data_IF_049305245867
#
_entry.id   IF_049305245867
#
_cell.length_a   1.000
_cell.length_b   1.000
_cell.length_c   1.000
_cell.angle_alpha   90.00
_cell.angle_beta   90.00
_cell.angle_gamma   90.00
#
_symmetry.space_group_name_H-M   'P 1'
#
loop_
_entity.id
_entity.type
_entity.pdbx_description
1 polymer ?
#
# COMPACT_ATOMS: atom_id res chain seq x y z
N UNK A 1 10.98 -26.95 9.24
CA UNK A 1 9.68 -27.15 9.54
C UNK A 1 9.19 -26.03 9.79
N UNK A 2 8.07 -25.32 8.96
CA UNK A 2 6.96 -24.61 9.46
C UNK A 2 6.41 -24.20 8.25
N UNK A 3 6.09 -24.52 7.44
CA UNK A 3 5.01 -24.83 6.27
C UNK A 3 3.77 -25.23 6.57
N UNK A 4 3.66 -25.83 7.64
CA UNK A 4 2.07 -26.31 7.83
C UNK A 4 1.15 -25.37 8.67
N UNK A 5 2.16 -24.16 9.61
CA UNK A 5 1.03 -23.06 10.38
C UNK A 5 0.35 -21.97 9.64
N UNK A 6 0.89 -21.68 8.39
CA UNK A 6 0.25 -20.55 7.71
C UNK A 6 -0.59 -20.67 6.70
N UNK A 7 -0.86 -22.43 6.15
CA UNK A 7 -1.98 -22.64 5.66
C UNK A 7 -3.37 -23.05 6.32
N UNK A 8 -2.94 -23.36 7.44
CA UNK A 8 -4.32 -23.49 8.31
C UNK A 8 -4.94 -22.45 8.49
N UNK A 9 -4.06 -21.25 9.34
CA UNK A 9 -4.45 -19.98 9.24
C UNK A 9 -5.21 -19.44 8.00
N UNK A 10 -5.09 -19.72 6.95
CA UNK A 10 -5.60 -19.29 5.63
C UNK A 10 -6.77 -19.58 5.07
N UNK A 11 -7.08 -21.10 6.04
CA UNK A 11 -8.78 -21.65 5.55
C UNK A 11 -9.82 -21.23 6.68
N UNK A 12 -9.02 -20.63 7.86
CA UNK A 12 -10.33 -20.04 8.71
C UNK A 12 -10.60 -18.60 8.87
N UNK A 13 -10.26 -17.74 7.84
CA UNK A 13 -10.33 -15.98 7.97
C UNK A 13 -11.18 -15.81 7.04
N UNK A 14 -12.93 -15.50 7.19
CA UNK A 14 -13.53 -14.71 6.58
C UNK A 14 -12.95 -13.54 5.62
N UNK A 15 -12.72 -13.86 4.10
CA UNK A 15 -12.47 -12.88 3.31
C UNK A 15 -13.69 -11.69 3.46
N UNK A 16 -14.73 -11.96 3.78
CA UNK A 16 -15.88 -10.90 3.98
C UNK A 16 -15.44 -10.03 4.48
N UNK A 17 -14.70 -10.08 5.72
CA UNK A 17 -13.66 -8.76 6.59
C UNK A 17 -12.79 -8.17 6.24
N UNK A 18 -12.86 -7.85 5.10
CA UNK A 18 -11.01 -7.11 4.58
C UNK A 18 -12.42 -5.81 3.49
N UNK A 19 -12.61 -5.02 4.02
CA UNK A 19 -13.16 -3.72 3.17
C UNK A 19 -12.23 -2.46 3.12
N UNK A 20 -12.07 -1.86 1.46
CA UNK A 20 -11.66 -1.00 1.55
C UNK A 20 -12.41 0.47 1.12
N UNK A 21 -12.50 1.44 2.20
CA UNK A 21 -13.27 2.42 2.17
C UNK A 21 -12.40 3.67 2.38
N UNK A 22 -12.96 4.75 1.01
CA UNK A 22 -12.67 5.74 0.81
C UNK A 22 -12.49 6.79 1.87
N UNK A 23 -11.14 7.38 1.32
CA UNK A 23 -10.33 8.31 2.65
C UNK A 23 -11.01 9.39 3.01
N UNK A 24 -11.50 9.95 3.78
CA UNK A 24 -12.28 11.24 4.71
C UNK A 24 -11.35 11.89 5.30
N UNK A 25 -11.84 13.12 5.35
CA UNK A 25 -10.73 13.91 6.06
C UNK A 25 -10.87 13.94 7.84
N UNK A 26 -11.69 12.58 8.21
CA UNK A 26 -11.78 12.00 9.34
C UNK A 26 -10.46 10.77 9.92
N UNK A 27 -9.74 10.88 8.34
CA UNK A 27 -8.96 9.70 8.04
C UNK A 27 -7.46 10.26 8.21
N UNK A 28 -7.24 11.53 8.47
CA UNK A 28 -6.05 12.30 7.86
C UNK A 28 -5.11 12.02 9.31
N UNK A 29 -5.64 11.99 10.16
CA UNK A 29 -4.66 11.97 11.93
C UNK A 29 -3.89 10.29 11.36
N UNK A 30 -5.16 9.14 11.04
CA UNK A 30 -4.46 7.49 10.81
C UNK A 30 -3.75 8.02 9.93
N UNK A 31 -3.45 8.39 8.33
CA UNK A 31 -3.04 8.71 8.04
C UNK A 31 -1.42 9.02 8.03
N UNK A 32 -1.43 10.49 8.54
CA UNK A 32 -0.05 10.82 8.98
C UNK A 32 0.42 10.35 9.90
N UNK A 33 0.17 9.32 10.85
CA UNK A 33 0.60 8.28 11.62
C UNK A 33 1.46 7.12 10.96
N UNK A 34 0.52 6.48 9.86
CA UNK A 34 0.96 5.93 8.86
C UNK A 34 2.15 6.30 7.98
N UNK A 35 2.14 7.40 7.82
CA UNK A 35 3.04 8.47 7.15
C UNK A 35 4.68 8.21 8.23
N UNK A 36 4.59 8.12 9.46
CA UNK A 36 5.26 8.60 10.49
C UNK A 36 6.07 6.96 10.35
N UNK A 37 5.63 6.18 10.66
CA UNK A 37 5.66 4.95 10.91
C UNK A 37 6.64 4.61 9.32
N UNK A 38 6.73 5.16 8.46
CA UNK A 38 6.85 4.72 7.24
C UNK A 38 8.97 4.48 7.63
N UNK A 39 9.45 3.84 7.02
CA UNK A 39 10.67 3.53 7.00
C UNK A 39 11.22 4.07 5.67
N UNK A 40 12.69 4.49 5.93
CA UNK A 40 13.27 4.90 4.64
C UNK A 40 13.48 4.19 3.55
N UNK A 41 13.50 2.86 4.12
CA UNK A 41 13.12 2.08 2.94
C UNK A 41 11.89 1.78 1.83
N UNK A 42 11.35 2.53 2.60
CA UNK A 42 9.67 2.11 1.86
C UNK A 42 9.96 4.32 1.30
N UNK A 43 10.64 4.76 1.19
CA UNK A 43 10.51 6.35 1.06
C UNK A 43 11.05 6.07 -0.63
N UNK A 44 10.25 6.60 -1.86
CA UNK A 44 11.09 6.56 -3.17
C UNK A 44 10.88 8.26 -3.08
N UNK A 45 9.67 8.76 -2.61
CA UNK A 45 9.18 10.18 -3.51
C UNK A 45 9.80 11.01 -2.58
N UNK A 46 10.10 10.95 -1.27
CA UNK A 46 9.89 11.75 -0.17
C UNK A 46 10.79 11.32 0.59
N UNK A 47 12.11 12.04 0.87
CA UNK A 47 13.24 12.68 1.81
C UNK A 47 13.05 12.89 3.12
N UNK A 48 12.11 13.76 3.40
CA UNK A 48 11.58 14.99 4.03
C UNK A 48 10.38 14.75 4.55
N UNK A 49 10.05 14.61 6.21
CA UNK A 49 8.84 14.47 6.55
C UNK A 49 7.83 15.78 6.55
N UNK A 50 6.69 15.48 5.84
CA UNK A 50 6.01 16.98 6.28
C UNK A 50 5.59 17.24 6.94
N UNK A 51 4.97 18.85 7.47
CA UNK A 51 4.32 19.10 8.84
C UNK A 51 2.85 18.60 8.52
N UNK A 52 2.45 18.30 9.86
CA UNK A 52 0.72 17.55 10.23
C UNK A 52 -0.01 18.61 8.94
N UNK A 53 -0.15 20.03 9.06
CA UNK A 53 -0.64 20.85 8.32
C UNK A 53 -0.31 20.60 6.63
N UNK A 54 0.69 20.39 6.20
CA UNK A 54 1.29 20.18 5.04
C UNK A 54 0.63 18.81 4.18
N UNK A 55 0.71 17.88 5.41
CA UNK A 55 0.20 16.48 5.23
C UNK A 55 -1.38 16.68 4.93
N UNK A 56 -2.27 17.52 6.28
CA UNK A 56 -3.41 17.57 5.58
C UNK A 56 -4.21 18.42 4.52
N UNK A 57 -3.59 19.01 3.91
CA UNK A 57 -3.68 19.92 2.57
C UNK A 57 -3.61 19.39 1.85
N UNK A 58 -2.62 18.46 1.61
CA UNK A 58 -2.16 17.32 0.35
C UNK A 58 -3.73 16.28 0.79
N UNK A 59 -3.98 15.68 1.52
CA UNK A 59 -4.51 14.23 1.75
C UNK A 59 -6.46 15.35 1.26
N UNK A 60 -6.55 17.01 1.62
CA UNK A 60 -7.34 17.35 1.06
C UNK A 60 -8.07 18.10 -0.26
N UNK A 61 -6.76 17.84 -0.54
CA UNK A 61 -6.83 17.96 -2.17
C UNK A 61 -6.91 16.61 -3.28
N UNK A 62 -7.40 15.58 -2.87
CA UNK A 62 -7.19 14.39 -3.46
C UNK A 62 -6.86 14.04 -4.26
N UNK A 63 -5.27 14.05 -4.11
CA UNK A 63 -4.22 13.72 -5.06
C UNK A 63 -4.00 12.52 -5.90
N UNK A 64 -5.14 11.56 -5.24
CA UNK A 64 -5.20 10.73 -6.20
C UNK A 64 -6.24 10.21 -6.99
N UNK A 65 -6.33 9.59 -8.24
CA UNK A 65 -7.97 9.17 -8.64
C UNK A 65 -8.75 8.26 -7.52
N UNK A 66 -8.00 7.21 -6.74
CA UNK A 66 -9.14 6.92 -6.05
C UNK A 66 -7.78 6.50 -4.53
N UNK A 67 -8.36 6.63 -3.48
CA UNK A 67 -7.46 6.54 -2.20
C UNK A 67 -8.42 5.39 -1.08
N UNK A 68 -7.64 4.83 -0.48
CA UNK A 68 -8.57 3.80 0.17
C UNK A 68 -8.37 3.80 1.35
N UNK A 69 -8.59 3.59 2.68
CA UNK A 69 -7.89 2.69 4.03
C UNK A 69 -8.68 1.62 4.14
N UNK A 70 -7.18 0.40 4.22
CA UNK A 70 -7.69 -0.94 3.92
C UNK A 70 -8.21 -1.21 5.91
N UNK A 71 -9.66 -1.73 6.00
CA UNK A 71 -10.16 -2.37 6.97
C UNK A 71 -9.79 -3.85 7.01
N UNK A 72 -9.74 -4.26 7.93
CA UNK A 72 -9.98 -5.83 8.22
C UNK A 72 -10.55 -6.34 9.73
N UNK A 73 -11.10 -6.69 9.74
CA UNK A 73 -12.09 -6.73 11.18
C UNK A 73 -12.35 -5.35 12.09
N UNK A 74 -12.96 -4.46 11.28
CA UNK A 74 -13.05 -3.52 11.75
C UNK A 74 -11.92 -2.16 12.09
N UNK A 75 -10.69 -2.73 12.05
CA UNK A 75 -9.50 -2.26 12.47
C UNK A 75 -8.97 -1.54 11.05
N UNK A 76 -8.00 -0.32 11.04
CA UNK A 76 -7.87 0.01 10.44
C UNK A 76 -6.21 -0.29 10.31
N UNK A 77 -5.58 -1.07 8.84
CA UNK A 77 -4.21 -1.71 8.84
C UNK A 77 -3.73 -0.93 7.97
N UNK A 78 -4.15 0.32 7.07
CA UNK A 78 -2.93 0.90 5.86
C UNK A 78 -3.91 1.33 4.83
N UNK A 79 -3.19 2.28 4.24
CA UNK A 79 -3.57 2.64 2.90
C UNK A 79 -3.27 2.25 1.63
N UNK A 80 -4.23 2.32 0.59
CA UNK A 80 -3.92 1.78 -0.76
C UNK A 80 -4.63 2.85 -1.54
N UNK A 81 -3.96 3.29 -2.82
CA UNK A 81 -4.29 4.62 -3.51
C UNK A 81 -4.03 3.81 -5.08
N UNK A 82 -4.91 4.87 -5.92
CA UNK A 82 -4.34 4.29 -7.37
C UNK A 82 -4.40 5.87 -7.94
N UNK A 83 -3.47 5.95 -8.63
CA UNK A 83 -3.16 7.81 -9.36
C UNK A 83 -3.60 7.36 -10.46
N UNK A 84 -3.29 8.48 -11.24
CA UNK A 84 -4.61 8.80 -12.34
C UNK A 84 -3.64 8.14 -13.69
N UNK A 85 -2.56 7.07 -13.61
CA UNK A 85 -1.83 6.70 -14.40
C UNK A 85 -2.05 4.93 -14.36
N UNK A 86 -3.28 4.74 -13.14
CA UNK A 86 -3.08 3.59 -12.56
C UNK A 86 -2.43 2.88 -12.32
N UNK A 87 -1.25 3.22 -11.40
CA UNK A 87 -0.47 2.80 -10.72
C UNK A 87 -1.01 2.61 -9.12
N UNK A 88 -0.33 1.75 -8.50
CA UNK A 88 -0.65 1.47 -7.35
C UNK A 88 0.20 1.12 -6.16
N UNK A 89 -0.31 2.24 -5.22
CA UNK A 89 0.48 2.43 -4.13
C UNK A 89 -0.39 1.96 -2.70
N UNK A 90 0.73 1.52 -2.22
CA UNK A 90 0.47 0.50 -0.97
C UNK A 90 1.20 1.03 0.82
N UNK A 91 0.71 1.27 1.52
CA UNK A 91 1.03 1.78 2.74
C UNK A 91 0.43 0.99 3.89
N UNK A 92 1.21 -0.02 4.85
CA UNK A 92 0.66 -0.85 5.64
C UNK A 92 0.97 -0.07 7.33
N UNK A 93 0.25 -0.13 8.23
CA UNK A 93 0.80 -0.56 10.02
C UNK A 93 2.27 -0.96 9.59
N UNK A 94 3.13 -0.19 10.99
CA UNK A 94 4.48 -1.20 11.48
C UNK A 94 4.23 -2.46 12.22
N UNK A 95 2.96 -3.11 11.71
CA UNK A 95 2.75 -4.51 12.41
C UNK A 95 3.26 -5.49 11.38
N UNK A 96 3.07 -6.48 11.64
CA UNK A 96 3.48 -8.18 10.96
C UNK A 96 1.92 -7.93 10.36
N UNK A 97 1.83 -7.78 8.88
CA UNK A 97 0.75 -8.01 8.43
C UNK A 97 0.76 -9.15 7.49
N UNK A 98 0.01 -10.48 7.40
CA UNK A 98 0.15 -11.65 6.74
C UNK A 98 0.07 -11.27 5.02
N UNK A 99 0.73 -12.19 4.49
CA UNK A 99 1.35 -12.11 3.02
C UNK A 99 -0.59 -11.83 1.80
N UNK A 100 -1.27 -12.65 2.71
CA UNK A 100 -2.54 -13.14 2.16
C UNK A 100 -3.42 -11.71 2.16
N UNK A 101 -3.45 -10.84 3.14
CA UNK A 101 -4.29 -10.01 3.15
C UNK A 101 -3.88 -8.63 2.49
N UNK A 102 -2.03 -8.53 2.23
CA UNK A 102 -1.63 -7.53 1.15
C UNK A 102 -2.25 -8.35 -0.04
N UNK A 103 -1.91 -9.36 -0.56
CA UNK A 103 -2.65 -9.80 -1.96
C UNK A 103 -4.48 -9.41 -1.88
N UNK A 104 -5.25 -9.81 -1.29
CA UNK A 104 -6.17 -9.41 -1.15
C UNK A 104 -6.43 -7.93 -0.88
N UNK A 105 -5.93 -7.11 -0.18
CA UNK A 105 -6.70 -5.79 -0.52
C UNK A 105 -5.80 -5.19 -1.94
N UNK A 106 -4.72 -5.29 -2.69
CA UNK A 106 -4.75 -5.39 -4.05
C UNK A 106 -5.15 -5.85 -5.09
N UNK A 107 -5.66 -6.91 -4.99
CA UNK A 107 -6.70 -7.77 -5.33
C UNK A 107 -8.24 -6.94 -5.31
N UNK A 108 -8.76 -6.98 -4.45
CA UNK A 108 -9.86 -5.79 -4.18
C UNK A 108 -9.67 -4.29 -4.95
N UNK A 109 -8.70 -3.57 -4.36
CA UNK A 109 -8.44 -1.94 -5.40
C UNK A 109 -8.49 -2.83 -6.59
N UNK A 110 -8.01 -3.76 -7.59
CA UNK A 110 -7.89 -3.52 -9.25
C UNK A 110 -9.43 -3.91 -9.31
N UNK A 111 -10.29 -4.45 -8.67
CA UNK A 111 -11.90 -5.14 -8.68
C UNK A 111 -12.61 -3.76 -8.77
N UNK A 112 -12.19 -3.06 -7.71
CA UNK A 112 -13.43 -2.17 -7.35
C UNK A 112 -13.00 -0.72 -8.49
N UNK A 113 -12.04 -1.35 -9.81
CA UNK A 113 -11.63 0.11 -10.24
C UNK A 113 -11.07 -0.16 -11.83
N UNK A 114 -12.01 0.19 -12.83
CA UNK A 114 -11.72 -0.36 -14.39
C UNK A 114 -10.85 0.23 -14.64
N UNK A 115 -9.96 -0.67 -15.43
CA UNK A 115 -8.56 -0.20 -16.05
C UNK A 115 -8.07 -1.84 -16.69
N UNK A 116 -7.76 -1.58 -17.62
CA UNK A 116 -6.66 -2.78 -18.65
C UNK A 116 -5.37 -3.24 -18.03
N UNK A 117 -4.72 -2.08 -17.14
CA UNK A 117 -3.32 -1.95 -16.46
C UNK A 117 -3.27 -1.22 -15.63
N UNK A 118 -2.68 -2.16 -14.53
CA UNK A 118 -2.18 -1.80 -13.40
C UNK A 118 -0.84 -1.94 -12.94
N UNK A 119 0.18 -0.61 -12.59
CA UNK A 119 0.84 -0.85 -12.32
C UNK A 119 1.59 -0.38 -10.48
N UNK A 120 2.27 -1.24 -9.78
CA UNK A 120 3.15 -0.93 -8.97
C UNK A 120 4.30 -0.77 -8.32
N UNK A 121 4.75 0.53 -7.99
CA UNK A 121 6.38 0.84 -7.98
C UNK A 121 6.67 0.25 -6.39
N UNK A 122 7.70 -0.44 -6.66
CA UNK A 122 8.17 -0.96 -5.24
C UNK A 122 9.66 -0.84 -5.25
N UNK A 123 10.28 -0.01 -3.75
CA UNK A 123 11.62 -0.12 -3.32
C UNK A 123 11.98 -1.94 -3.82
N UNK A 124 13.13 -1.75 -4.15
CA UNK A 124 13.74 -2.93 -3.95
C UNK A 124 14.29 -2.98 -2.96
N UNK A 125 14.60 -2.66 -1.70
CA UNK A 125 14.35 -2.71 -0.33
C UNK A 125 13.37 -3.34 0.64
N UNK A 126 11.59 -3.39 -0.37
CA UNK A 126 10.89 -4.07 0.44
C UNK A 126 10.38 -5.22 0.06
N UNK A 127 11.18 -5.94 0.39
CA UNK A 127 11.92 -7.34 -0.12
C UNK A 127 9.89 -8.72 0.45
N UNK A 128 9.52 -8.12 1.06
CA UNK A 128 8.22 -8.69 1.02
C UNK A 128 7.10 -8.34 0.01
N UNK A 129 7.21 -7.12 -0.13
CA UNK A 129 6.13 -6.41 -1.39
C UNK A 129 6.50 -6.76 -2.72
N UNK A 130 8.13 -6.92 -3.22
CA UNK A 130 8.21 -7.60 -3.93
C UNK A 130 8.33 -9.19 -3.98
N UNK A 131 8.16 -9.93 -3.21
CA UNK A 131 7.71 -11.18 -3.11
C UNK A 131 6.42 -11.50 -3.45
N UNK A 132 5.62 -11.20 -2.72
CA UNK A 132 4.02 -10.63 -3.09
C UNK A 132 3.90 -11.01 -4.54
N UNK A 133 4.23 -9.43 -5.28
CA UNK A 133 3.93 -8.96 -6.32
C UNK A 133 5.16 -10.21 -7.48
N UNK A 134 5.71 -10.53 -7.18
CA UNK A 134 6.39 -11.82 -8.16
C UNK A 134 5.60 -12.88 -7.88
N UNK A 135 5.33 -13.59 -6.85
CA UNK A 135 3.89 -14.45 -7.25
C UNK A 135 2.73 -14.26 -7.67
N UNK A 136 2.23 -13.32 -7.62
CA UNK A 136 1.44 -13.11 -9.07
C UNK A 136 1.65 -13.13 -10.69
N UNK A 137 1.22 -13.29 -10.98
CA UNK A 137 1.16 -12.68 -12.73
C UNK A 137 1.59 -11.46 -12.72
N UNK A 138 2.70 -11.14 -12.78
CA UNK A 138 3.56 -9.79 -12.64
C UNK A 138 4.63 -10.03 -13.49
N UNK A 139 4.44 -8.49 -14.30
CA UNK A 139 6.35 -8.73 -15.31
C UNK A 139 6.86 -7.45 -15.09
N UNK A 140 8.04 -7.15 -14.46
CA UNK A 140 8.65 -6.52 -14.32
C UNK A 140 9.11 -5.40 -15.56
N UNK A 141 8.72 -4.28 -16.19
CA UNK A 141 8.60 -3.37 -17.35
C UNK A 141 9.56 -2.31 -16.67
N UNK A 142 10.37 -1.92 -15.61
CA UNK A 142 10.76 -0.65 -15.83
C UNK A 142 11.89 -0.56 -14.77
N UNK A 143 13.28 -0.36 -14.72
CA UNK A 143 14.31 0.58 -13.74
C UNK A 143 14.10 1.81 -13.63
N UNK A 144 14.14 2.56 -12.40
CA UNK A 144 14.40 3.82 -11.77
C UNK A 144 15.69 4.09 -11.10
N UNK A 145 16.54 4.83 -11.16
CA UNK A 145 17.76 5.18 -10.93
C UNK A 145 17.84 6.59 -10.50
N UNK A 146 17.73 6.66 -9.44
CA UNK A 146 18.45 7.69 -8.62
C UNK A 146 19.72 8.34 -9.31
N UNK A 147 20.12 9.57 -9.97
CA UNK A 147 21.67 9.86 -10.53
C UNK A 147 21.88 11.24 -9.23
N UNK A 148 23.18 10.68 -9.07
CA UNK A 148 23.98 11.31 -7.83
C UNK A 148 24.60 12.96 -9.19
N UNK A 149 24.22 14.03 -8.52
CA UNK A 149 24.74 15.56 -9.25
C UNK A 149 26.20 15.25 -8.19
N UNK A 150 27.39 15.22 -9.25
CA UNK A 150 28.28 15.36 -8.55
C UNK A 150 28.74 17.13 -8.89
N UNK A 151 29.10 17.91 -7.51
CA UNK A 151 29.43 18.96 -7.23
C UNK A 151 30.82 19.59 -7.86
#
# INVERSE_FOLDING_TARGET
>A
MNNYMDNAFSAIMPISSIELKSVRKSDIDFLYKLLLERSHNENISHKIMPTYKKHSKFVMSKPYKKWYILYYKNQKLGSLYLTYLNEIGIHFKKITIPDFLITKSIELLIHKNTGKRFLINISPKNKKILKIVKNKKSKLIQYTYELQISD
#
